data_IF_776698754851
#
_entry.id   IF_776698754851
#
_cell.length_a   1.000
_cell.length_b   1.000
_cell.length_c   1.000
_cell.angle_alpha   90.00
_cell.angle_beta   90.00
_cell.angle_gamma   90.00
#
_symmetry.space_group_name_H-M   'P 1'
#
loop_
_entity.id
_entity.type
_entity.pdbx_description
1 polymer ?
#
# COMPACT_ATOMS: atom_id res chain seq x y z
N UNK A 1 22.14 2.84 -1.84
CA UNK A 1 21.80 3.58 -0.81
C UNK A 1 22.27 3.10 0.41
N UNK A 2 22.29 4.36 1.25
CA UNK A 2 22.87 4.39 2.61
C UNK A 2 22.16 3.50 3.47
N UNK A 3 22.69 2.85 4.44
CA UNK A 3 21.94 1.96 5.29
C UNK A 3 21.01 2.74 6.53
N UNK A 4 21.29 3.94 6.46
CA UNK A 4 20.38 5.35 7.31
C UNK A 4 18.85 5.26 6.33
N UNK A 5 19.41 5.23 5.10
CA UNK A 5 17.70 5.66 4.08
C UNK A 5 17.30 4.64 4.12
N UNK A 6 17.50 3.35 3.73
CA UNK A 6 16.96 2.21 4.15
C UNK A 6 15.69 2.07 5.37
N UNK A 7 16.62 2.42 6.38
CA UNK A 7 16.04 2.18 7.83
C UNK A 7 14.62 3.43 7.75
N UNK A 8 15.18 4.76 7.49
CA UNK A 8 13.98 5.76 6.81
C UNK A 8 12.81 4.86 6.18
N UNK A 9 13.47 4.99 5.45
CA UNK A 9 12.10 4.63 4.12
C UNK A 9 11.14 2.95 4.90
N UNK A 10 11.55 2.30 5.90
CA UNK A 10 10.89 1.27 6.23
C UNK A 10 10.18 1.62 7.34
N UNK A 11 10.82 2.60 8.03
CA UNK A 11 9.55 3.18 9.34
C UNK A 11 8.66 3.65 8.81
N UNK A 12 8.81 4.62 7.68
CA UNK A 12 7.67 5.36 7.02
C UNK A 12 6.96 4.36 6.52
N UNK A 13 7.32 3.37 5.55
CA UNK A 13 6.33 2.37 4.69
C UNK A 13 5.76 1.23 6.24
N UNK A 14 5.83 1.17 7.62
CA UNK A 14 5.36 0.73 8.43
C UNK A 14 4.07 1.44 9.03
N UNK A 15 4.17 2.97 8.89
CA UNK A 15 3.87 3.89 9.27
C UNK A 15 2.34 4.40 8.57
N UNK A 16 2.76 4.33 7.31
CA UNK A 16 2.02 3.75 6.54
C UNK A 16 1.12 2.90 5.91
N UNK A 17 1.82 1.68 6.14
CA UNK A 17 0.47 0.66 5.96
C UNK A 17 -0.36 0.83 7.33
N UNK A 18 0.02 0.78 8.82
CA UNK A 18 -1.04 1.24 9.79
C UNK A 18 -1.90 2.01 9.52
N UNK A 19 -1.49 3.41 8.80
CA UNK A 19 -2.29 4.20 8.90
C UNK A 19 -3.66 3.71 7.93
N UNK A 20 -3.51 2.97 6.91
CA UNK A 20 -4.30 2.52 5.81
C UNK A 20 -4.90 1.35 6.65
N UNK A 21 -4.22 0.20 7.24
CA UNK A 21 -5.13 -0.57 7.82
C UNK A 21 -5.81 0.18 8.72
N UNK A 22 -5.81 1.10 9.56
CA UNK A 22 -6.79 1.63 10.52
C UNK A 22 -7.67 2.30 9.59
N UNK A 23 -7.41 3.04 8.65
CA UNK A 23 -8.43 3.63 8.16
C UNK A 23 -9.49 2.19 7.33
N UNK A 24 -8.27 1.79 6.68
CA UNK A 24 -9.84 0.52 6.26
C UNK A 24 -10.45 -0.06 7.18
N UNK A 25 -10.17 -0.14 8.08
CA UNK A 25 -10.71 -1.01 9.50
C UNK A 25 -11.79 -0.35 9.52
N UNK A 26 -11.56 1.29 10.15
CA UNK A 26 -12.40 2.55 10.75
C UNK A 26 -13.61 2.25 9.42
N UNK A 27 -13.49 1.91 8.04
CA UNK A 27 -14.63 2.23 7.20
C UNK A 27 -15.69 0.83 7.50
N UNK A 28 -14.38 -0.51 7.28
CA UNK A 28 -15.19 -1.46 7.10
C UNK A 28 -16.15 -2.15 8.32
N UNK A 29 -15.82 -1.61 9.26
CA UNK A 29 -16.62 -1.86 10.79
C UNK A 29 -17.97 -1.65 10.52
N UNK A 30 -18.19 -0.35 9.75
CA UNK A 30 -19.63 -0.09 9.44
C UNK A 30 -20.47 -1.27 8.72
N UNK A 31 -19.82 -1.49 8.03
CA UNK A 31 -20.62 -3.17 7.65
C UNK A 31 -20.46 -4.07 8.21
N UNK A 32 -19.78 -3.91 9.21
CA UNK A 32 -20.38 -5.49 10.36
C UNK A 32 -21.41 -4.82 11.64
N UNK A 33 -21.77 -3.57 11.33
CA UNK A 33 -22.74 -3.23 12.50
C UNK A 33 -21.68 -2.50 13.38
N UNK A 34 -20.60 -1.91 13.74
CA UNK A 34 -19.29 -1.18 14.19
C UNK A 34 -20.01 0.32 13.88
N UNK A 35 -20.40 0.82 14.91
CA UNK A 35 -20.68 2.49 14.59
C UNK A 35 -19.27 3.41 14.62
N UNK A 36 -18.53 4.00 13.99
CA UNK A 36 -17.49 4.14 13.31
C UNK A 36 -17.46 5.88 13.05
N UNK A 37 -16.20 6.71 12.91
CA UNK A 37 -16.11 8.07 12.38
C UNK A 37 -16.98 8.15 10.80
N UNK A 38 -17.07 6.70 10.29
CA UNK A 38 -17.45 7.30 8.85
C UNK A 38 -19.07 6.44 8.67
N UNK A 39 -19.66 6.25 9.94
CA UNK A 39 -21.08 5.96 10.15
C UNK A 39 -21.78 7.00 9.04
N UNK A 40 -21.29 8.54 9.65
CA UNK A 40 -22.49 9.21 8.92
C UNK A 40 -22.58 9.28 7.38
N UNK A 41 -22.14 8.69 7.01
CA UNK A 41 -21.37 9.09 5.33
C UNK A 41 -22.00 7.79 4.39
N UNK A 42 -22.97 7.84 3.52
CA UNK A 42 -24.10 6.99 2.34
C UNK A 42 -23.11 5.77 2.72
N UNK A 43 -23.67 4.41 2.44
CA UNK A 43 -23.50 3.25 2.06
C UNK A 43 -22.51 3.38 0.67
N UNK A 44 -22.68 3.95 -0.08
CA UNK A 44 -21.90 3.93 -1.74
C UNK A 44 -20.50 4.62 -1.30
N UNK A 45 -20.39 5.89 -0.97
CA UNK A 45 -19.06 6.24 -0.63
C UNK A 45 -18.62 5.41 0.50
N UNK A 46 -18.85 4.75 1.75
CA UNK A 46 -18.37 3.85 2.50
C UNK A 46 -17.71 2.67 1.25
N UNK A 47 -18.56 2.05 0.81
CA UNK A 47 -18.08 0.65 -0.18
C UNK A 47 -16.84 1.03 -1.35
N UNK A 48 -17.01 2.82 -2.10
CA UNK A 48 -15.90 3.08 -2.49
C UNK A 48 -14.64 3.22 -1.88
N UNK A 49 -14.91 3.65 -0.66
CA UNK A 49 -13.66 3.66 0.20
C UNK A 49 -13.30 2.66 1.02
N UNK A 50 -13.70 1.16 1.15
CA UNK A 50 -13.14 -0.05 1.19
C UNK A 50 -12.66 -0.78 0.47
N UNK A 51 -12.77 -0.08 -1.41
CA UNK A 51 -12.51 -0.94 -2.28
C UNK A 51 -11.16 -0.06 -2.57
N UNK A 52 -11.40 1.30 -2.53
CA UNK A 52 -10.18 1.74 -2.62
C UNK A 52 -8.92 1.57 -1.81
N UNK A 53 -9.34 1.96 -0.35
CA UNK A 53 -8.31 1.18 0.87
C UNK A 53 -7.65 -0.11 0.67
N UNK A 54 -8.68 -1.32 0.28
CA UNK A 54 -8.52 -2.36 -0.35
C UNK A 54 -7.85 -2.66 -1.30
N UNK A 55 -7.26 -1.99 -2.79
CA UNK A 55 -6.71 -1.75 -3.83
C UNK A 55 -4.97 -1.16 -2.92
N UNK A 56 -5.26 -0.30 -2.27
CA UNK A 56 -4.18 0.54 -1.42
C UNK A 56 -3.20 -0.45 -0.98
N UNK A 57 -4.08 -1.53 0.10
CA UNK A 57 -2.64 -2.34 0.65
C UNK A 57 -2.85 -3.60 -0.36
N UNK A 58 -3.39 -4.02 -1.16
CA UNK A 58 -2.96 -4.99 -2.28
C UNK A 58 -1.71 -4.82 -3.24
N UNK A 59 -1.74 -3.80 -3.42
CA UNK A 59 -0.61 -3.08 -4.59
C UNK A 59 1.03 -3.32 -3.87
N UNK A 60 0.81 -2.92 -2.55
CA UNK A 60 2.46 -2.62 -1.74
C UNK A 60 2.38 -4.50 -1.23
N UNK A 61 1.37 -4.96 -1.01
CA UNK A 61 1.61 -6.96 -0.69
C UNK A 61 1.80 -7.40 -2.11
N UNK A 62 1.82 -7.12 -3.21
CA UNK A 62 2.20 -8.15 -4.47
C UNK A 62 3.36 -7.73 -4.43
N UNK A 63 3.59 -6.22 -4.28
CA UNK A 63 4.79 -5.75 -4.80
C UNK A 63 6.00 -6.69 -3.74
N UNK A 64 5.98 -6.49 -2.47
CA UNK A 64 6.61 -7.32 -1.32
C UNK A 64 6.62 -9.24 -1.77
N UNK A 65 5.34 -9.27 -2.23
CA UNK A 65 5.97 -11.00 -2.43
C UNK A 65 6.20 -11.51 -3.57
N UNK A 66 6.31 -10.47 -4.80
CA UNK A 66 7.05 -10.33 -6.09
C UNK A 66 8.31 -10.20 -5.53
N UNK A 67 9.09 -9.45 -4.99
CA UNK A 67 10.22 -8.62 -4.50
C UNK A 67 11.52 -9.48 -3.44
N UNK A 68 10.60 -10.49 -2.83
CA UNK A 68 10.76 -11.15 -1.69
C UNK A 68 11.95 -12.36 -1.87
N UNK A 69 11.66 -12.63 -3.15
CA UNK A 69 12.36 -13.45 -4.05
C UNK A 69 13.31 -13.47 -4.80
N UNK A 70 13.56 -11.93 -4.94
CA UNK A 70 14.64 -12.06 -5.65
C UNK A 70 15.46 -10.80 -5.21
N UNK A 71 17.25 -10.93 -5.41
CA UNK A 71 18.15 -10.45 -5.02
C UNK A 71 18.24 -9.04 -5.77
N UNK A 72 18.24 -7.89 -5.38
CA UNK A 72 18.56 -6.40 -5.54
C UNK A 72 17.39 -5.85 -6.66
N UNK A 73 16.42 -6.09 -6.45
CA UNK A 73 14.78 -5.73 -6.19
C UNK A 73 14.84 -4.37 -5.16
N UNK A 74 15.31 -3.43 -5.66
CA UNK A 74 15.27 -2.03 -4.37
C UNK A 74 14.05 -1.78 -3.26
N UNK A 75 14.44 -1.95 -2.31
CA UNK A 75 13.50 -1.08 -1.05
C UNK A 75 13.13 -0.25 -1.62
N UNK A 76 13.34 0.72 -1.99
CA UNK A 76 12.48 2.24 -2.98
C UNK A 76 11.36 1.75 -3.37
N UNK A 77 11.00 0.06 -4.79
CA UNK A 77 9.84 0.32 -5.21
C UNK A 77 9.04 -0.33 -4.69
N UNK A 78 9.31 -1.31 -2.97
CA UNK A 78 8.31 -1.54 -1.85
C UNK A 78 8.02 -0.21 -1.53
N UNK A 79 9.09 0.81 -0.98
CA UNK A 79 8.18 1.92 -0.60
C UNK A 79 7.20 2.80 -1.41
N UNK A 80 7.74 3.10 -2.62
CA UNK A 80 6.60 3.59 -3.77
C UNK A 80 5.77 2.99 -3.87
N UNK A 81 5.39 1.63 -3.89
CA UNK A 81 4.50 1.04 -4.21
C UNK A 81 3.40 1.18 -2.63
N UNK A 82 3.93 1.67 -1.67
CA UNK A 82 3.21 1.45 -0.24
C UNK A 82 2.68 3.09 0.02
N UNK A 83 3.17 4.08 -0.75
CA UNK A 83 2.82 5.60 -0.62
C UNK A 83 1.49 5.61 -1.14
N UNK A 84 0.34 5.86 -0.45
CA UNK A 84 -0.77 6.39 -0.91
C UNK A 84 -0.59 6.71 -2.11
N UNK A 85 -2.42 6.82 -3.14
CA UNK A 85 -2.07 7.62 -4.25
C UNK A 85 -0.95 7.28 -5.14
N UNK A 86 0.03 6.99 -5.00
CA UNK A 86 1.28 6.70 -5.63
C UNK A 86 1.94 5.29 -5.68
N UNK A 87 0.91 4.59 -5.19
CA UNK A 87 1.01 2.98 -5.28
C UNK A 87 0.74 2.83 -6.87
N UNK A 88 0.21 3.09 -7.63
CA UNK A 88 0.07 3.05 -8.96
C UNK A 88 1.01 3.01 -9.79
N UNK A 89 1.62 4.47 -10.00
CA UNK A 89 2.85 5.06 -10.61
C UNK A 89 3.70 3.61 -9.71
N UNK A 90 4.18 3.72 -8.39
CA UNK A 90 5.10 2.97 -8.23
C UNK A 90 4.95 1.12 -8.37
N UNK A 91 4.24 0.64 -8.65
CA UNK A 91 3.44 -0.45 -9.75
C UNK A 91 4.27 -0.33 -10.91
N UNK A 92 3.58 0.57 -11.34
CA UNK A 92 3.88 0.76 -12.72
C UNK A 92 5.82 0.95 -13.08
N UNK A 93 6.37 1.59 -12.51
CA UNK A 93 7.67 1.64 -12.52
C UNK A 93 8.22 0.40 -12.25
N UNK A 94 7.96 -0.23 -11.33
CA UNK A 94 8.44 -1.88 -10.71
C UNK A 94 7.62 -2.75 -11.72
N UNK A 95 7.14 -2.69 -12.25
CA UNK A 95 6.73 -3.67 -13.49
C UNK A 95 7.91 -3.26 -15.13
N UNK A 96 8.07 -1.44 -15.27
CA UNK A 96 9.01 -1.70 -16.16
C UNK A 96 10.42 -1.64 -15.46
N UNK A 97 10.84 -1.64 -14.46
CA UNK A 97 12.23 -2.02 -14.22
C UNK A 97 12.27 -3.17 -14.39
N UNK A 98 11.42 -4.16 -13.57
CA UNK A 98 11.20 -5.54 -14.05
C UNK A 98 11.72 -6.04 -15.44
N UNK A 99 10.93 -5.70 -16.30
CA UNK A 99 11.42 -5.94 -17.50
C UNK A 99 11.93 -5.66 -18.18
N UNK A 100 12.85 -4.77 -17.75
CA UNK A 100 14.53 -4.25 -17.97
C UNK A 100 15.54 -5.15 -17.59
N UNK A 101 14.96 -5.51 -16.33
CA UNK A 101 16.13 -6.03 -15.61
C UNK A 101 16.18 -7.86 -16.11
N UNK A 102 15.30 -7.80 -16.93
CA UNK A 102 14.61 -9.40 -17.70
C UNK A 102 15.03 -9.75 -19.45
N UNK A 103 15.92 -8.73 -19.55
CA UNK A 103 16.42 -8.48 -20.71
C UNK A 103 17.71 -8.15 -20.96
#
# INVERSE_FOLDING_TARGET
MNESDAQVLRIFLVWELGALLVLFGVVAGTFVGIETPASPYDRSLRLAAVAFFAVELLIPLAVYLDARGREGVDEIWVHVSAMPIVNIFGLLGYLDARKRAGD
#
